data_IF_208022683702
#
_entry.id   IF_208022683702
#
_cell.length_a   1.000
_cell.length_b   1.000
_cell.length_c   1.000
_cell.angle_alpha   90.00
_cell.angle_beta   90.00
_cell.angle_gamma   90.00
#
_symmetry.space_group_name_H-M   'P 1'
#
loop_
_entity.id
_entity.type
_entity.pdbx_description
1 polymer ?
#
# COMPACT_ATOMS: atom_id res chain seq x y z
N UNK A 1 41.64 -62.96 56.14
CA UNK A 1 41.36 -61.73 55.52
C UNK A 1 40.01 -61.59 54.79
N UNK A 2 39.05 -60.54 55.04
CA UNK A 2 37.99 -60.18 54.94
C UNK A 2 38.16 -59.57 53.45
N UNK A 3 37.35 -59.21 52.52
CA UNK A 3 37.00 -58.47 51.42
C UNK A 3 34.77 -58.96 51.29
N UNK A 4 34.16 -57.92 51.67
CA UNK A 4 32.81 -57.83 51.39
C UNK A 4 32.12 -56.95 50.14
N UNK A 5 30.98 -57.08 49.93
CA UNK A 5 30.66 -55.57 49.11
C UNK A 5 30.10 -56.54 47.35
N UNK A 6 28.75 -57.32 47.34
CA UNK A 6 27.35 -56.43 47.18
C UNK A 6 27.24 -55.70 45.68
N UNK A 7 25.44 -55.76 45.27
CA UNK A 7 24.95 -55.90 43.70
C UNK A 7 24.26 -54.58 43.83
N UNK A 8 24.28 -54.50 42.51
CA UNK A 8 23.39 -53.20 41.72
C UNK A 8 22.22 -53.15 40.80
N UNK A 9 20.91 -53.15 41.03
CA UNK A 9 19.73 -52.65 39.98
C UNK A 9 20.22 -51.58 38.62
N UNK A 10 20.01 -52.28 37.30
CA UNK A 10 19.39 -51.12 36.49
C UNK A 10 17.51 -51.61 35.93
N UNK A 11 17.00 -51.29 36.36
CA UNK A 11 15.18 -51.34 36.51
C UNK A 11 14.69 -49.55 35.69
N UNK A 12 15.59 -49.07 34.97
CA UNK A 12 15.55 -47.21 34.98
C UNK A 12 15.32 -46.86 33.09
N UNK A 13 15.21 -47.75 32.56
CA UNK A 13 15.45 -47.15 30.92
C UNK A 13 14.31 -47.01 29.82
N UNK A 14 13.17 -47.82 30.43
CA UNK A 14 12.01 -47.98 29.46
C UNK A 14 11.04 -46.44 29.54
N UNK A 15 11.33 -45.56 30.72
CA UNK A 15 10.24 -44.82 30.71
C UNK A 15 10.69 -42.93 30.31
N UNK A 16 11.84 -43.15 30.17
CA UNK A 16 12.74 -41.57 29.84
C UNK A 16 12.52 -41.39 28.55
N UNK A 17 12.25 -42.96 27.70
CA UNK A 17 12.35 -42.59 25.95
C UNK A 17 10.90 -41.92 25.30
N UNK A 18 9.49 -42.02 26.00
CA UNK A 18 8.30 -41.86 25.70
C UNK A 18 7.99 -40.49 25.84
N UNK A 19 8.67 -39.72 26.93
CA UNK A 19 8.37 -38.29 27.29
C UNK A 19 8.80 -37.75 26.65
N UNK A 20 10.51 -37.97 25.43
CA UNK A 20 11.49 -37.37 24.89
C UNK A 20 10.71 -37.02 23.37
N UNK A 21 10.21 -37.87 22.87
CA UNK A 21 10.10 -38.02 21.44
C UNK A 21 8.55 -37.21 21.31
N UNK A 22 7.79 -37.27 22.41
CA UNK A 22 6.22 -36.75 22.62
C UNK A 22 7.16 -34.85 22.45
N UNK A 23 7.68 -34.23 23.12
CA UNK A 23 8.21 -32.90 23.38
C UNK A 23 9.05 -32.47 22.06
N UNK A 24 9.50 -33.57 21.57
CA UNK A 24 10.05 -33.11 20.05
C UNK A 24 9.40 -32.94 18.89
N UNK A 25 8.32 -33.16 18.89
CA UNK A 25 7.76 -33.34 17.82
C UNK A 25 6.41 -31.93 17.92
N UNK A 26 6.24 -31.29 18.91
CA UNK A 26 5.61 -30.40 19.12
C UNK A 26 6.24 -29.11 19.50
N UNK A 27 7.64 -28.80 18.90
CA UNK A 27 8.44 -28.06 19.01
C UNK A 27 8.66 -27.75 17.52
N UNK A 28 9.08 -29.09 16.43
CA UNK A 28 8.74 -28.73 15.34
C UNK A 28 7.66 -27.93 14.15
N UNK A 29 6.62 -28.57 15.15
CA UNK A 29 5.20 -28.38 14.52
C UNK A 29 4.68 -26.97 14.86
N UNK A 30 5.21 -26.46 15.85
CA UNK A 30 4.73 -24.59 15.97
C UNK A 30 6.14 -23.97 15.13
N UNK A 31 7.20 -24.25 15.12
CA UNK A 31 8.46 -23.67 14.14
C UNK A 31 7.74 -23.70 13.42
N UNK A 32 7.72 -25.11 12.50
CA UNK A 32 7.05 -25.19 10.89
C UNK A 32 5.85 -24.14 10.43
N UNK A 33 5.07 -23.96 11.59
CA UNK A 33 3.41 -23.10 11.69
C UNK A 33 3.89 -22.16 11.32
N UNK A 34 4.77 -21.24 12.60
CA UNK A 34 4.86 -19.89 12.86
C UNK A 34 6.17 -19.38 11.69
N UNK A 35 7.22 -20.41 11.13
CA UNK A 35 7.77 -19.49 9.98
C UNK A 35 6.65 -19.93 9.01
N UNK A 36 5.66 -20.51 8.61
CA UNK A 36 4.74 -20.20 7.23
C UNK A 36 3.78 -19.29 7.70
N UNK A 37 3.44 -18.71 8.79
CA UNK A 37 2.54 -18.17 9.14
C UNK A 37 3.79 -16.15 8.35
N UNK A 38 4.78 -16.29 9.31
CA UNK A 38 5.97 -15.38 8.93
C UNK A 38 6.30 -15.11 7.54
N UNK A 39 6.25 -16.65 6.59
CA UNK A 39 6.94 -16.45 5.46
C UNK A 39 5.73 -15.76 4.36
N UNK A 40 4.39 -16.75 4.41
CA UNK A 40 3.52 -16.91 3.65
C UNK A 40 2.57 -15.56 4.29
N UNK A 41 2.81 -15.37 5.67
CA UNK A 41 1.74 -14.22 6.23
C UNK A 41 1.48 -12.71 5.41
N UNK A 42 2.30 -12.44 4.25
CA UNK A 42 1.88 -11.54 3.64
C UNK A 42 0.38 -11.78 3.06
N UNK A 43 -0.35 -11.22 4.18
CA UNK A 43 -1.84 -10.57 3.49
C UNK A 43 -1.54 -9.79 2.64
N UNK A 44 -1.66 -9.93 1.50
CA UNK A 44 -2.55 -8.58 0.39
C UNK A 44 -2.89 -7.74 0.85
N UNK A 45 -2.54 -6.72 0.70
CA UNK A 45 -3.50 -5.47 1.10
C UNK A 45 -4.02 -5.45 -0.42
N UNK A 46 -5.33 -6.24 -0.09
CA UNK A 46 -6.49 -6.09 -1.49
C UNK A 46 -6.18 -4.23 -1.99
N UNK A 47 -5.65 -4.32 -3.02
CA UNK A 47 -5.66 -2.59 -3.70
C UNK A 47 -6.87 -2.71 -3.97
N UNK A 48 -7.64 -2.02 -2.93
CA UNK A 48 -8.89 -1.57 -3.35
C UNK A 48 -8.95 -0.88 -4.85
N UNK A 49 -9.77 -1.37 -6.05
CA UNK A 49 -10.27 -0.54 -7.24
C UNK A 49 -10.85 0.28 -7.18
N UNK A 50 -10.16 1.63 -7.58
CA UNK A 50 -10.38 2.87 -7.56
C UNK A 50 -12.24 3.12 -8.43
N UNK A 51 -12.76 3.88 -7.46
CA UNK A 51 -14.29 4.02 -7.99
C UNK A 51 -14.78 4.72 -9.31
N UNK A 52 -13.87 5.70 -9.20
CA UNK A 52 -13.87 6.53 -10.21
C UNK A 52 -12.28 6.32 -10.78
N UNK A 53 -12.33 6.71 -12.33
CA UNK A 53 -10.85 7.06 -13.38
C UNK A 53 -10.73 7.69 -14.49
N UNK A 54 -9.85 8.63 -14.35
CA UNK A 54 -10.01 9.88 -15.56
C UNK A 54 -8.59 9.55 -16.20
N UNK A 55 -8.23 9.67 -17.08
CA UNK A 55 -7.16 9.40 -17.80
C UNK A 55 -7.04 10.58 -18.82
N UNK A 56 -5.95 11.02 -19.06
CA UNK A 56 -5.59 12.45 -19.91
C UNK A 56 -4.15 11.72 -20.70
N UNK A 57 -4.00 12.01 -21.56
CA UNK A 57 -3.09 11.87 -22.32
C UNK A 57 -2.60 13.35 -23.00
N UNK A 58 -1.02 13.58 -23.27
CA UNK A 58 0.13 14.24 -23.02
C UNK A 58 -0.19 14.75 -24.67
N UNK A 59 0.14 16.32 -25.01
CA UNK A 59 -0.55 16.36 -26.59
C UNK A 59 0.39 15.37 -27.50
N UNK A 60 1.92 14.63 -27.16
CA UNK A 60 2.68 14.26 -27.74
C UNK A 60 2.07 12.35 -27.76
N UNK A 61 0.86 12.57 -26.82
CA UNK A 61 1.25 10.80 -26.28
C UNK A 61 2.17 10.23 -25.66
N UNK A 62 2.91 10.99 -25.38
CA UNK A 62 4.32 10.13 -24.75
C UNK A 62 3.87 10.06 -22.97
N UNK A 63 3.35 10.53 -22.86
CA UNK A 63 2.63 10.38 -21.03
C UNK A 63 1.37 10.64 -20.94
N UNK A 64 1.12 10.13 -20.19
CA UNK A 64 -0.68 9.91 -19.32
C UNK A 64 -0.61 10.57 -17.78
N UNK A 65 -1.60 11.51 -17.86
CA UNK A 65 -2.11 11.55 -15.91
C UNK A 65 -3.16 11.13 -16.08
N UNK A 66 -3.23 10.04 -15.10
CA UNK A 66 -4.91 9.33 -14.29
C UNK A 66 -4.71 10.04 -13.03
N UNK A 67 -5.98 10.12 -13.15
CA UNK A 67 -6.37 10.83 -11.38
C UNK A 67 -7.39 9.35 -11.67
N UNK A 68 -7.29 8.65 -9.99
CA UNK A 68 -7.73 7.50 -9.60
C UNK A 68 -8.74 8.18 -8.06
N UNK A 69 -9.73 7.76 -7.96
CA UNK A 69 -10.65 8.46 -7.07
C UNK A 69 -11.38 6.86 -6.01
N UNK A 70 -11.07 7.26 -4.74
CA UNK A 70 -11.49 6.05 -4.20
C UNK A 70 -12.62 6.76 -3.10
N UNK A 71 -13.93 6.66 -2.89
CA UNK A 71 -15.01 6.86 -2.37
C UNK A 71 -15.67 5.51 -1.76
N UNK A 72 -15.87 6.28 -0.56
CA UNK A 72 -17.27 4.85 0.26
C UNK A 72 -17.01 5.41 1.57
N UNK A 73 -17.38 4.22 2.48
CA UNK A 73 -18.33 4.44 3.96
C UNK A 73 -19.34 4.88 4.01
N UNK A 74 -19.99 4.13 4.90
CA UNK A 74 -21.13 4.59 4.87
C UNK A 74 -21.44 5.28 6.47
N UNK A 75 -23.09 5.98 6.45
CA UNK A 75 -23.44 6.37 7.69
C UNK A 75 -23.12 7.99 7.90
N UNK A 76 -22.21 7.26 9.19
CA UNK A 76 -21.32 8.68 9.96
C UNK A 76 -19.58 9.04 9.52
N UNK A 77 -19.08 7.31 8.42
CA UNK A 77 -17.89 7.80 8.16
C UNK A 77 -17.85 7.85 6.42
N UNK A 78 -18.11 8.34 5.88
CA UNK A 78 -18.25 8.74 4.27
C UNK A 78 -16.32 9.17 4.44
N UNK A 79 -15.63 8.71 3.23
CA UNK A 79 -14.58 8.71 3.35
C UNK A 79 -14.57 9.11 1.40
N UNK A 80 -13.56 10.20 0.72
CA UNK A 80 -13.25 10.08 -0.53
C UNK A 80 -12.06 10.58 -0.86
N UNK A 81 -10.94 9.63 -1.04
CA UNK A 81 -9.27 10.32 -1.63
C UNK A 81 -9.47 9.74 -2.75
N UNK A 82 -8.50 11.08 -3.47
CA UNK A 82 -7.99 10.80 -4.94
C UNK A 82 -6.18 10.58 -4.53
N UNK A 83 -5.86 10.25 -6.00
CA UNK A 83 -4.70 10.32 -6.32
C UNK A 83 -4.43 10.37 -7.69
N UNK A 84 -3.41 11.48 -8.39
CA UNK A 84 -2.92 11.58 -9.64
C UNK A 84 -1.86 11.08 -9.85
N UNK A 85 -1.30 9.65 -10.87
CA UNK A 85 -0.59 9.34 -11.47
C UNK A 85 0.43 9.56 -12.71
N UNK A 86 1.34 10.24 -12.83
CA UNK A 86 2.11 10.30 -14.20
C UNK A 86 3.12 9.86 -14.71
N UNK A 87 2.51 8.73 -15.64
CA UNK A 87 3.22 7.32 -16.44
C UNK A 87 3.71 7.86 -17.56
N UNK A 88 4.82 7.29 -18.61
CA UNK A 88 4.92 7.10 -19.88
C UNK A 88 3.74 6.21 -20.54
N UNK A 89 3.35 6.54 -21.64
CA UNK A 89 1.78 5.60 -22.17
C UNK A 89 2.07 4.45 -22.66
N UNK A 90 3.31 4.14 -22.65
CA UNK A 90 3.84 2.35 -22.41
C UNK A 90 3.96 1.95 -21.73
N UNK A 91 2.93 2.65 -20.38
CA UNK A 91 2.62 1.83 -19.08
C UNK A 91 1.09 1.57 -19.25
N UNK A 92 0.78 0.25 -18.79
CA UNK A 92 -0.36 0.22 -18.57
C UNK A 92 -0.94 0.83 -16.97
N UNK A 93 -2.52 1.24 -16.84
CA UNK A 93 -2.95 1.84 -15.97
C UNK A 93 -2.37 0.67 -14.87
N UNK A 94 -3.27 -0.32 -15.04
CA UNK A 94 -2.73 -1.33 -13.48
C UNK A 94 -1.21 -1.51 -13.16
N UNK A 95 -0.40 -1.07 -14.36
CA UNK A 95 1.18 -1.29 -13.71
C UNK A 95 1.56 0.18 -13.24
N UNK A 96 0.68 0.87 -13.55
CA UNK A 96 0.90 2.50 -12.92
C UNK A 96 0.55 2.03 -11.65
N UNK A 97 -0.76 1.77 -11.24
CA UNK A 97 -1.43 1.78 -9.64
C UNK A 97 -0.67 1.26 -8.99
N UNK A 98 0.04 -0.27 -9.22
CA UNK A 98 0.90 -0.88 -8.23
C UNK A 98 2.11 -0.21 -7.86
N UNK A 99 2.56 0.58 -8.69
CA UNK A 99 3.77 1.87 -8.78
C UNK A 99 3.66 3.05 -8.19
N UNK A 100 3.36 3.38 -6.43
CA UNK A 100 3.59 4.04 -6.21
C UNK A 100 4.82 5.58 -6.48
N UNK A 101 5.82 5.00 -7.16
CA UNK A 101 6.62 5.92 -7.38
C UNK A 101 5.71 7.19 -8.23
N UNK A 102 5.01 6.62 -9.10
CA UNK A 102 4.07 7.75 -10.33
C UNK A 102 3.34 8.51 -9.71
N UNK A 103 2.37 8.08 -8.39
CA UNK A 103 2.09 9.43 -7.88
C UNK A 103 2.52 10.66 -7.42
N UNK A 104 2.10 11.27 -8.01
CA UNK A 104 2.19 12.83 -7.72
C UNK A 104 1.74 14.19 -7.15
N UNK A 105 0.29 13.62 -7.08
CA UNK A 105 -0.53 13.97 -5.96
C UNK A 105 -1.39 13.38 -5.72
N UNK A 106 -1.75 13.32 -4.09
CA UNK A 106 -2.88 12.71 -3.32
C UNK A 106 -3.51 13.66 -2.06
N UNK A 107 -4.94 13.99 -2.38
CA UNK A 107 -5.75 14.01 -1.11
C UNK A 107 -6.81 13.58 -0.97
N UNK A 108 -7.37 14.08 0.16
CA UNK A 108 -9.09 13.80 0.19
C UNK A 108 -9.56 14.76 -1.14
N UNK A 109 -10.87 14.06 -1.50
CA UNK A 109 -11.44 15.12 -2.60
C UNK A 109 -12.40 16.08 -1.79
N UNK A 110 -12.02 17.11 -3.10
CA UNK A 110 -13.06 18.28 -2.75
C UNK A 110 -13.49 19.19 -4.19
N UNK A 111 -13.94 19.74 -3.97
CA UNK A 111 -14.77 20.75 -4.60
C UNK A 111 -14.45 22.35 -4.40
N UNK A 112 -14.06 23.15 -5.55
CA UNK A 112 -13.98 24.35 -5.88
C UNK A 112 -15.32 25.49 -5.12
N UNK A 113 -15.31 26.97 -5.18
CA UNK A 113 -16.44 26.99 -4.58
C UNK A 113 -17.36 27.69 -5.74
N UNK A 114 -17.11 27.41 -6.66
CA UNK A 114 -18.38 27.27 -8.09
C UNK A 114 -18.68 25.56 -8.36
N UNK A 115 -18.66 25.04 -6.87
CA UNK A 115 -19.46 23.35 -6.77
C UNK A 115 -18.33 22.63 -8.31
N UNK A 116 -17.17 22.84 -9.19
CA UNK A 116 -17.30 21.76 -9.79
C UNK A 116 -15.89 21.27 -8.74
N UNK A 117 -15.58 19.51 -9.68
CA UNK A 117 -14.97 18.35 -9.03
C UNK A 117 -13.55 19.34 -8.54
N UNK A 118 -12.51 19.41 -7.60
CA UNK A 118 -10.73 18.93 -7.64
C UNK A 118 -10.61 18.07 -7.67
N UNK A 119 -8.87 17.72 -8.24
CA UNK A 119 -8.69 18.93 -9.08
C UNK A 119 -8.94 19.01 -10.27
N UNK A 120 -8.26 20.25 -10.83
CA UNK A 120 -8.55 20.54 -12.30
C UNK A 120 -7.05 20.01 -12.73
N UNK A 121 -6.97 19.17 -13.98
CA UNK A 121 -5.92 18.75 -14.51
C UNK A 121 -5.58 19.27 -15.70
N UNK A 122 -4.69 19.61 -16.36
CA UNK A 122 -4.98 20.02 -17.37
C UNK A 122 -2.92 19.84 -18.17
N UNK A 123 -2.85 19.55 -19.35
CA UNK A 123 -1.75 19.72 -19.90
C UNK A 123 -0.96 20.66 -20.89
N UNK A 124 -0.05 21.88 -20.32
CA UNK A 124 0.31 22.59 -20.73
C UNK A 124 1.04 22.54 -21.83
N UNK A 125 1.97 21.67 -21.92
CA UNK A 125 3.16 20.91 -22.98
C UNK A 125 2.95 19.87 -22.94
N UNK A 126 3.92 19.06 -23.23
CA UNK A 126 4.37 17.26 -23.76
C UNK A 126 4.76 17.13 -22.21
N UNK A 127 5.60 18.35 -22.06
CA UNK A 127 6.30 17.97 -20.09
C UNK A 127 5.90 18.44 -19.08
N UNK A 128 4.98 19.63 -19.22
CA UNK A 128 4.03 20.32 -18.09
C UNK A 128 2.68 20.04 -18.25
N UNK A 129 2.70 19.39 -16.71
CA UNK A 129 1.07 19.38 -16.62
C UNK A 129 0.73 20.05 -15.27
N UNK A 130 0.20 20.84 -15.71
CA UNK A 130 -1.23 22.04 -14.48
C UNK A 130 -1.87 20.90 -13.76
N UNK A 131 -1.96 21.17 -12.03
CA UNK A 131 -2.67 20.59 -11.09
C UNK A 131 -3.49 21.81 -10.49
N UNK A 132 -4.30 22.40 -10.48
CA UNK A 132 -4.90 23.27 -9.86
C UNK A 132 -5.90 22.69 -8.82
N UNK A 133 -6.00 22.30 -7.46
CA UNK A 133 -6.68 21.59 -6.25
C UNK A 133 -7.15 22.92 -5.83
N UNK A 134 -8.30 22.17 -4.98
CA UNK A 134 -9.15 23.40 -3.77
C UNK A 134 -8.64 22.92 -2.55
N UNK A 135 -8.82 24.21 -1.92
CA UNK A 135 -8.23 24.49 -0.74
C UNK A 135 -9.42 24.80 0.29
N UNK A 136 -10.72 24.30 -0.37
CA UNK A 136 -11.97 25.14 0.02
C UNK A 136 -12.67 23.85 0.99
N UNK A 137 -12.18 23.20 1.82
CA UNK A 137 -12.45 22.05 2.79
C UNK A 137 -13.68 21.74 3.28
N UNK A 138 -14.62 21.09 2.85
CA UNK A 138 -15.73 21.04 3.79
C UNK A 138 -15.65 20.14 4.76
N UNK A 139 -14.38 19.42 5.10
CA UNK A 139 -13.85 18.16 5.95
C UNK A 139 -13.92 19.08 7.40
N UNK A 140 -14.04 18.61 8.25
CA UNK A 140 -14.22 19.09 9.70
C UNK A 140 -12.86 18.92 10.47
N UNK A 141 -11.18 19.07 9.41
CA UNK A 141 -10.36 19.12 9.89
C UNK A 141 -9.30 19.83 8.70
N UNK A 142 -8.13 19.82 8.70
CA UNK A 142 -7.18 19.87 7.78
C UNK A 142 -6.79 18.54 6.69
N UNK A 143 -6.70 19.43 5.57
CA UNK A 143 -6.62 18.10 4.55
C UNK A 143 -5.10 17.79 4.42
N UNK A 144 -4.58 16.55 4.00
CA UNK A 144 -3.26 15.86 4.26
C UNK A 144 -3.03 16.20 2.07
N UNK A 145 -2.32 17.32 2.07
CA UNK A 145 -2.13 17.69 0.19
C UNK A 145 -0.69 16.68 0.27
N UNK A 146 -0.22 15.86 -0.55
CA UNK A 146 1.36 15.13 -0.95
C UNK A 146 1.19 15.71 -2.46
N UNK A 147 2.26 16.53 -3.04
CA UNK A 147 2.56 17.03 -4.12
C UNK A 147 4.06 16.28 -4.57
N UNK A 148 4.22 16.34 -5.39
CA UNK A 148 5.63 16.30 -6.12
C UNK A 148 5.42 16.51 -6.88
N UNK A 149 6.34 17.92 -7.59
CA UNK A 149 7.10 18.64 -8.55
C UNK A 149 7.11 18.13 -9.84
N UNK A 150 7.90 16.46 -9.67
CA UNK A 150 8.69 15.97 -11.03
C UNK A 150 8.12 14.54 -10.93
N UNK A 151 7.76 14.20 -12.08
CA UNK A 151 7.34 12.79 -12.12
C UNK A 151 8.59 11.83 -11.88
N UNK A 152 7.90 10.82 -12.14
CA UNK A 152 8.65 9.18 -11.62
C UNK A 152 9.92 9.16 -12.80
N UNK A 153 9.60 9.41 -14.02
CA UNK A 153 11.12 10.02 -15.04
C UNK A 153 11.81 10.81 -15.15
N UNK A 154 11.65 11.68 -14.51
CA UNK A 154 12.68 13.02 -13.87
C UNK A 154 12.17 14.14 -15.07
N UNK A 155 11.39 13.79 -16.20
CA UNK A 155 10.75 14.66 -17.37
C UNK A 155 9.43 15.39 -17.28
N UNK A 156 8.52 14.88 -16.85
CA UNK A 156 7.01 15.91 -16.37
C UNK A 156 7.61 16.53 -15.06
N UNK A 157 7.29 17.74 -15.53
CA UNK A 157 7.22 19.19 -14.45
C UNK A 157 5.49 19.00 -14.10
N UNK A 158 5.43 18.83 -12.91
CA UNK A 158 3.89 19.47 -12.18
C UNK A 158 3.99 20.73 -11.55
N UNK A 159 2.95 21.87 -12.00
CA UNK A 159 3.00 22.81 -12.03
C UNK A 159 1.42 22.91 -10.77
N UNK A 160 2.01 23.06 -9.43
CA UNK A 160 0.68 23.54 -9.11
C UNK A 160 -0.18 24.83 -8.17
N UNK A 161 -1.19 24.78 -8.33
CA UNK A 161 -2.11 25.76 -7.97
C UNK A 161 -2.80 25.52 -6.86
N UNK A 162 -3.24 25.96 -5.38
CA UNK A 162 -4.22 26.13 -4.89
C UNK A 162 -5.73 27.35 -4.95
N UNK A 163 -6.82 27.16 -5.08
CA UNK A 163 -7.81 27.85 -5.11
C UNK A 163 -8.72 27.47 -4.15
N UNK A 164 -9.75 28.30 -4.19
CA UNK A 164 -11.19 28.45 -3.08
C UNK A 164 -12.09 28.14 -4.29
#
# INVERSE_FOLDING_TARGET
MTYNVVPIHTTKMLRGLKKAVALASSCVVVATVAYFFAHNGAASKEESKPDGLKSLTSPSGQFQAILLTWAGGGGISPYCNEALLVTPSSKSQQQAELEKRYEVYSSECGEFADHSPSPKITWRSDDVLSVTFSINTTAAGPTNVRLKKIDASGRVRIEFEAKE
#
